data_IF_272465878158
#
_entry.id   IF_272465878158
#
_cell.length_a   1.000
_cell.length_b   1.000
_cell.length_c   1.000
_cell.angle_alpha   90.00
_cell.angle_beta   90.00
_cell.angle_gamma   90.00
#
_symmetry.space_group_name_H-M   'P 1'
#
loop_
_entity.id
_entity.type
_entity.pdbx_description
1 polymer ?
#
# COMPACT_ATOMS: atom_id res chain seq x y z
N UNK A 1 16.46 -1.11 -26.40
CA UNK A 1 15.34 -1.05 -24.87
C UNK A 1 14.34 -1.56 -25.36
N UNK A 2 13.88 -2.87 -24.66
CA UNK A 2 13.02 -3.36 -24.72
C UNK A 2 11.61 -3.37 -24.34
N UNK A 3 10.39 -3.59 -25.61
CA UNK A 3 9.12 -3.48 -25.11
C UNK A 3 8.50 -3.69 -23.82
N UNK A 4 9.38 -4.34 -22.99
CA UNK A 4 8.77 -4.43 -21.85
C UNK A 4 9.36 -3.91 -20.84
N UNK A 5 10.26 -3.07 -21.10
CA UNK A 5 10.73 -2.24 -20.45
C UNK A 5 9.64 -0.59 -20.12
N UNK A 6 9.55 -0.69 -21.65
CA UNK A 6 8.34 0.49 -21.70
C UNK A 6 7.02 0.13 -21.03
N UNK A 7 6.64 -0.87 -21.45
CA UNK A 7 5.16 -1.12 -20.44
C UNK A 7 5.16 -1.50 -19.16
N UNK A 8 6.45 -2.04 -18.32
CA UNK A 8 6.52 -2.01 -16.98
C UNK A 8 6.54 -0.65 -16.68
N UNK A 9 7.73 0.21 -16.79
CA UNK A 9 7.23 2.04 -16.49
C UNK A 9 6.11 2.53 -16.88
N UNK A 10 4.95 1.93 -17.38
CA UNK A 10 3.81 2.73 -18.08
C UNK A 10 3.10 2.55 -17.25
N UNK A 11 3.46 1.35 -16.81
CA UNK A 11 2.35 0.62 -15.74
C UNK A 11 2.29 1.26 -14.00
N UNK A 12 3.46 1.30 -13.89
CA UNK A 12 4.26 1.65 -12.91
C UNK A 12 3.22 3.54 -12.73
N UNK A 13 3.90 4.47 -13.65
CA UNK A 13 3.43 5.82 -14.08
C UNK A 13 1.57 5.48 -13.84
N UNK A 14 1.63 4.73 -14.30
CA UNK A 14 -0.32 4.87 -14.12
C UNK A 14 -0.77 4.78 -12.74
N UNK A 15 -0.27 3.47 -11.97
CA UNK A 15 0.33 2.89 -10.73
C UNK A 15 0.03 4.28 -9.74
N UNK A 16 1.04 5.12 -9.73
CA UNK A 16 1.58 6.57 -9.44
C UNK A 16 0.27 7.18 -9.04
N UNK A 17 0.29 7.68 -10.75
CA UNK A 17 -0.52 8.89 -10.75
C UNK A 17 -1.79 8.46 -10.41
N UNK A 18 -3.04 7.12 -10.18
CA UNK A 18 -4.15 6.81 -9.81
C UNK A 18 -3.97 6.99 -8.30
N UNK A 19 -3.03 6.44 -7.48
CA UNK A 19 -2.73 6.13 -5.74
C UNK A 19 -2.49 7.44 -5.08
N UNK A 20 -1.63 8.41 -6.05
CA UNK A 20 -1.65 9.94 -5.93
C UNK A 20 -2.21 11.30 -6.47
N UNK A 21 -3.23 10.71 -7.44
CA UNK A 21 -3.93 11.73 -7.87
C UNK A 21 -3.27 12.97 -8.45
N UNK A 22 -1.94 12.70 -9.00
CA UNK A 22 -1.59 13.91 -9.29
C UNK A 22 -1.03 13.41 -10.92
N UNK A 23 -0.76 14.71 -11.72
CA UNK A 23 0.01 14.31 -12.93
C UNK A 23 1.20 14.37 -12.88
N UNK A 24 1.73 13.57 -13.85
CA UNK A 24 3.53 13.96 -14.18
C UNK A 24 4.19 14.58 -13.84
N UNK A 25 3.26 16.25 -14.27
CA UNK A 25 4.54 17.15 -14.02
C UNK A 25 4.39 17.02 -12.17
N UNK A 26 3.75 17.57 -11.93
CA UNK A 26 3.34 17.39 -10.40
C UNK A 26 4.48 16.30 -9.68
N UNK A 27 3.88 15.12 -9.73
CA UNK A 27 5.00 14.09 -9.35
C UNK A 27 6.38 14.45 -9.24
N UNK A 28 6.87 15.11 -10.88
CA UNK A 28 8.22 15.22 -11.21
C UNK A 28 8.55 16.35 -10.06
N UNK A 29 7.81 17.58 -9.82
CA UNK A 29 7.84 18.85 -8.71
C UNK A 29 7.80 18.13 -7.59
N UNK A 30 7.18 17.15 -7.00
CA UNK A 30 7.27 16.69 -5.79
C UNK A 30 8.72 15.73 -5.23
N UNK A 31 8.98 15.44 -6.30
CA UNK A 31 10.39 14.39 -6.19
C UNK A 31 11.74 15.17 -6.50
N UNK A 32 11.84 16.32 -7.00
CA UNK A 32 12.64 17.54 -7.25
C UNK A 32 12.37 18.44 -5.90
N UNK A 33 11.01 18.58 -5.05
CA UNK A 33 10.84 19.10 -3.65
C UNK A 33 11.73 18.66 -2.50
N UNK A 34 11.07 17.11 -3.02
CA UNK A 34 11.83 16.26 -1.75
C UNK A 34 13.25 15.44 -1.84
N UNK A 35 13.82 15.78 -2.96
CA UNK A 35 15.15 16.01 -3.15
C UNK A 35 16.15 17.26 -2.82
N UNK A 36 15.68 18.15 -3.26
CA UNK A 36 16.17 19.29 -2.56
C UNK A 36 16.03 19.78 -0.63
N UNK A 37 14.86 19.08 -0.52
CA UNK A 37 14.36 18.94 1.40
C UNK A 37 15.60 18.21 1.76
N UNK A 38 16.18 17.15 0.97
CA UNK A 38 16.97 16.06 1.76
C UNK A 38 18.43 16.51 1.93
N UNK A 39 18.40 17.40 1.09
CA UNK A 39 20.07 17.92 0.31
C UNK A 39 20.77 17.22 -0.52
N UNK A 40 19.85 16.36 -1.51
CA UNK A 40 20.68 15.38 -2.11
C UNK A 40 21.07 16.06 -3.60
N UNK A 41 22.06 15.22 -3.83
CA UNK A 41 22.67 15.99 -5.39
C UNK A 41 21.47 16.20 -6.36
N UNK A 42 21.74 17.23 -7.50
CA UNK A 42 20.96 17.03 -8.79
C UNK A 42 20.91 15.46 -9.49
N UNK A 43 20.17 15.03 -9.84
CA UNK A 43 19.31 14.31 -10.36
C UNK A 43 19.15 13.00 -9.48
N UNK A 44 18.69 13.45 -8.18
CA UNK A 44 18.61 12.29 -7.47
C UNK A 44 16.89 12.17 -7.60
N UNK A 45 16.40 13.22 -7.79
CA UNK A 45 14.73 12.93 -8.72
C UNK A 45 14.09 12.40 -8.98
N UNK A 46 15.27 11.73 -9.70
CA UNK A 46 14.67 10.12 -10.63
C UNK A 46 14.62 9.15 -9.62
N UNK A 47 15.71 8.88 -9.19
CA UNK A 47 15.82 8.06 -8.04
C UNK A 47 14.70 7.36 -7.05
N UNK A 48 14.33 8.71 -6.68
CA UNK A 48 13.49 9.12 -5.55
C UNK A 48 11.86 8.29 -6.48
N UNK A 49 11.53 9.45 -7.84
CA UNK A 49 10.87 8.97 -8.52
C UNK A 49 10.82 7.05 -9.35
N UNK A 50 11.94 6.61 -9.14
CA UNK A 50 11.98 5.47 -9.80
C UNK A 50 11.49 4.41 -8.52
N UNK A 51 11.96 5.15 -7.25
CA UNK A 51 11.74 4.35 -5.81
C UNK A 51 10.12 4.25 -5.37
N UNK A 52 9.52 5.52 -5.38
CA UNK A 52 7.94 6.22 -5.22
C UNK A 52 7.01 4.36 -6.46
N UNK A 53 7.58 5.02 -7.67
CA UNK A 53 6.91 4.21 -8.48
C UNK A 53 6.67 2.62 -7.95
N UNK A 54 7.71 2.09 -7.38
CA UNK A 54 8.19 0.59 -6.78
C UNK A 54 7.70 0.61 -5.53
N UNK A 55 7.30 1.41 -4.90
CA UNK A 55 6.94 1.50 -3.57
C UNK A 55 5.50 0.71 -3.14
N UNK A 56 5.63 -0.58 -2.74
CA UNK A 56 4.42 -1.59 -2.58
C UNK A 56 3.86 -0.68 -1.06
N UNK A 57 2.59 -0.87 -1.00
CA UNK A 57 1.67 -0.99 0.07
C UNK A 57 2.51 -1.55 0.99
N UNK A 58 2.36 -1.05 2.72
CA UNK A 58 2.68 -2.14 3.56
C UNK A 58 1.60 -2.83 4.13
N UNK A 59 1.67 -4.68 3.85
CA UNK A 59 1.19 -5.28 4.23
C UNK A 59 0.75 -5.13 6.02
N UNK A 60 -1.22 -5.44 5.57
CA UNK A 60 -1.19 -5.38 7.23
C UNK A 60 -2.15 -6.67 7.07
N UNK A 61 -1.87 -7.42 8.68
CA UNK A 61 -2.83 -8.85 9.02
C UNK A 61 -3.45 -8.07 10.00
N UNK A 62 -4.46 -8.05 9.58
CA UNK A 62 -5.62 -7.80 11.18
C UNK A 62 -6.44 -9.49 11.55
N UNK A 63 -6.11 -10.04 12.77
CA UNK A 63 -6.34 -11.34 13.42
C UNK A 63 -7.75 -10.95 14.46
N UNK A 64 -8.58 -11.36 14.53
CA UNK A 64 -9.67 -11.21 15.15
C UNK A 64 -9.85 -12.09 16.43
N UNK A 65 -9.84 -11.92 17.97
CA UNK A 65 -9.75 -13.12 19.04
C UNK A 65 -11.43 -12.80 19.88
N UNK A 66 -11.60 -12.36 20.60
CA UNK A 66 -12.59 -12.27 21.99
C UNK A 66 -13.01 -11.20 21.56
N UNK A 67 -13.68 -10.54 20.31
CA UNK A 67 -13.90 -9.81 19.91
C UNK A 67 -15.47 -9.02 19.59
N UNK A 68 -15.66 -8.15 19.39
CA UNK A 68 -17.06 -7.38 19.27
C UNK A 68 -17.70 -6.90 17.76
N UNK A 69 -16.48 -7.05 16.93
CA UNK A 69 -16.37 -6.31 15.60
C UNK A 69 -16.73 -4.51 15.83
N UNK A 70 -16.82 -4.01 16.68
CA UNK A 70 -16.29 -2.69 17.24
C UNK A 70 -15.22 -1.80 16.71
N UNK A 71 -14.25 -2.30 16.65
CA UNK A 71 -12.90 -1.45 16.02
C UNK A 71 -13.11 -1.70 14.50
N UNK A 72 -13.54 -2.88 14.00
CA UNK A 72 -13.33 -3.32 12.97
C UNK A 72 -14.40 -2.00 12.34
N UNK A 73 -15.64 -1.97 13.06
CA UNK A 73 -16.95 -1.07 12.43
C UNK A 73 -16.76 0.28 12.23
N UNK A 74 -15.63 0.34 13.69
CA UNK A 74 -14.92 2.13 13.69
C UNK A 74 -14.00 2.10 12.35
N UNK A 75 -13.53 1.67 11.81
CA UNK A 75 -12.79 1.30 10.53
C UNK A 75 -14.02 1.83 9.08
N UNK A 76 -14.97 1.46 9.12
CA UNK A 76 -16.22 2.08 8.21
C UNK A 76 -16.78 2.93 8.01
N UNK A 77 -16.06 3.81 9.55
CA UNK A 77 -16.81 5.29 9.63
C UNK A 77 -15.46 6.45 9.60
N UNK A 78 -14.17 5.58 9.52
CA UNK A 78 -13.31 6.49 9.02
C UNK A 78 -13.34 7.79 8.14
N UNK A 79 -13.26 9.09 8.14
CA UNK A 79 -13.15 9.97 6.68
C UNK A 79 -11.86 10.21 6.68
N UNK A 80 -10.44 10.19 7.40
CA UNK A 80 -9.21 10.72 7.15
C UNK A 80 -8.05 9.72 7.57
N UNK A 81 -7.96 8.71 6.55
CA UNK A 81 -8.71 8.26 5.22
C UNK A 81 -10.09 7.64 5.21
N UNK A 82 -10.92 7.76 4.68
CA UNK A 82 -12.08 6.46 4.06
C UNK A 82 -11.07 5.15 4.18
N UNK A 83 -12.55 3.86 4.76
CA UNK A 83 -11.99 2.91 3.68
C UNK A 83 -11.12 2.40 2.71
N UNK A 84 -12.00 3.13 1.96
CA UNK A 84 -11.78 2.44 0.35
C UNK A 84 -10.18 3.31 0.18
N UNK A 85 -10.38 4.42 0.70
CA UNK A 85 -9.07 4.98 0.41
C UNK A 85 -7.60 4.42 1.19
N UNK A 86 -7.97 3.99 2.51
CA UNK A 86 -7.24 3.37 3.38
C UNK A 86 -6.91 1.88 2.36
N UNK A 87 -7.48 1.11 2.14
CA UNK A 87 -7.30 -0.63 1.59
C UNK A 87 -6.89 -0.63 0.14
N UNK A 88 -7.40 0.52 -0.72
CA UNK A 88 -7.02 1.01 -2.39
C UNK A 88 -5.81 1.91 -2.40
N UNK A 89 -5.24 2.63 -1.58
CA UNK A 89 -4.00 3.23 -1.72
C UNK A 89 -3.38 3.62 -0.25
N UNK A 90 -3.23 3.22 0.44
CA UNK A 90 -2.28 3.78 1.86
C UNK A 90 -1.52 2.27 2.25
N UNK A 91 -2.66 0.65 2.73
CA UNK A 91 -2.10 -0.26 2.94
C UNK A 91 -2.77 -1.48 2.07
N UNK A 92 -2.01 -2.55 2.10
CA UNK A 92 -2.17 -3.40 1.49
C UNK A 92 -2.98 -4.76 2.72
N UNK A 93 -4.23 -4.72 2.98
CA UNK A 93 -5.33 -5.40 3.66
C UNK A 93 -5.49 -6.78 3.19
N UNK A 94 -4.00 -7.88 3.79
CA UNK A 94 -3.90 -8.97 3.18
C UNK A 94 -4.42 -10.06 3.96
N UNK A 95 -4.78 -9.81 5.11
CA UNK A 95 -5.83 -10.83 5.97
C UNK A 95 -6.62 -9.55 6.87
N UNK A 96 -8.14 -10.13 6.65
CA UNK A 96 -8.96 -8.67 7.66
C UNK A 96 -10.80 -9.93 7.81
N UNK A 97 -11.01 -10.49 8.65
CA UNK A 97 -12.15 -11.82 8.29
C UNK A 97 -13.41 -11.13 8.11
N UNK A 98 -13.74 -9.89 8.78
CA UNK A 98 -15.04 -9.49 8.01
C UNK A 98 -15.32 -8.81 6.57
N UNK A 99 -13.65 -8.69 6.09
CA UNK A 99 -13.51 -7.73 4.88
C UNK A 99 -13.58 -8.60 3.72
N UNK A 100 -12.11 -9.84 3.78
CA UNK A 100 -12.27 -10.43 2.35
C UNK A 100 -12.74 -10.98 1.97
N UNK A 101 -12.67 -11.69 1.00
CA UNK A 101 -13.44 -12.14 0.12
C UNK A 101 -13.34 -13.94 -0.06
N UNK A 102 -12.30 -14.29 0.51
CA UNK A 102 -11.55 -16.04 1.07
C UNK A 102 -12.19 -16.01 1.86
N UNK A 103 -12.31 -17.51 2.43
CA UNK A 103 -13.28 -18.19 3.09
C UNK A 103 -12.21 -19.41 3.74
N UNK A 104 -12.49 -19.78 4.88
CA UNK A 104 -11.50 -21.34 5.66
C UNK A 104 -10.52 -21.33 4.45
N UNK A 105 -10.11 -22.11 4.09
CA UNK A 105 -8.79 -23.20 3.67
C UNK A 105 -8.21 -21.75 3.08
N UNK A 106 -8.79 -20.86 1.82
CA UNK A 106 -8.47 -20.21 1.19
C UNK A 106 -7.75 -19.04 1.88
N UNK A 107 -8.34 -18.28 3.03
CA UNK A 107 -8.22 -17.55 4.05
C UNK A 107 -6.69 -17.76 4.30
N UNK A 108 -7.12 -19.09 5.31
CA UNK A 108 -5.90 -19.08 5.67
C UNK A 108 -4.94 -19.57 4.91
N UNK A 109 -4.55 -19.92 3.87
CA UNK A 109 -3.59 -19.75 2.86
C UNK A 109 -3.54 -18.11 2.28
N UNK A 110 -4.02 -17.89 2.20
CA UNK A 110 -3.90 -16.28 2.29
C UNK A 110 -3.14 -15.74 2.93
N UNK A 111 -3.39 -15.85 4.47
CA UNK A 111 -2.63 -15.30 5.71
C UNK A 111 -1.03 -16.12 5.55
N UNK A 112 -1.37 -17.17 5.37
CA UNK A 112 0.18 -17.73 5.88
C UNK A 112 1.40 -17.15 4.74
N UNK A 113 0.87 -16.73 3.22
CA UNK A 113 1.30 -16.46 2.25
C UNK A 113 1.65 -14.88 2.42
N UNK A 114 0.78 -13.92 2.70
CA UNK A 114 1.07 -12.97 2.80
C UNK A 114 1.99 -12.94 4.17
N UNK A 115 2.37 -13.96 5.22
CA UNK A 115 3.36 -13.23 6.33
C UNK A 115 4.25 -14.03 6.11
N UNK A 116 4.62 -15.00 5.03
CA UNK A 116 5.42 -15.48 4.06
C UNK A 116 6.52 -14.20 3.42
N UNK A 117 5.21 -13.79 2.74
CA UNK A 117 6.20 -12.80 1.79
C UNK A 117 6.45 -11.98 2.41
N UNK A 118 6.18 -11.05 3.41
CA UNK A 118 6.46 -9.82 3.93
C UNK A 118 6.64 -9.98 5.62
N UNK A 119 7.84 -11.10 5.57
CA UNK A 119 8.21 -11.54 7.13
C UNK A 119 8.68 -10.09 7.40
N UNK A 120 8.90 -9.97 9.02
CA UNK A 120 9.47 -9.19 9.82
C UNK A 120 8.85 -7.59 8.96
N UNK A 121 8.21 -7.26 8.10
CA UNK A 121 7.56 -6.07 7.30
C UNK A 121 6.27 -5.52 7.41
N UNK A 122 5.59 -6.77 7.65
CA UNK A 122 4.12 -6.61 7.79
C UNK A 122 3.86 -5.83 9.35
N UNK A 123 2.53 -4.96 9.11
CA UNK A 123 2.50 -4.72 10.49
C UNK A 123 1.10 -5.50 10.78
N UNK A 124 0.78 -6.38 12.18
CA UNK A 124 0.22 -6.85 12.69
C UNK A 124 -0.83 -5.87 13.29
N UNK A 125 -2.41 -6.46 13.08
CA UNK A 125 -3.32 -5.62 13.86
C UNK A 125 -4.14 -6.71 15.10
N UNK A 126 -4.27 -6.87 16.07
CA UNK A 126 -5.04 -7.41 16.75
C UNK A 126 -6.28 -6.79 17.47
N UNK A 127 -7.85 -7.43 17.33
CA UNK A 127 -8.61 -6.97 17.78
C UNK A 127 -9.30 -7.84 19.02
N UNK A 128 -9.86 -7.53 19.79
CA UNK A 128 -10.06 -8.36 21.09
C UNK A 128 -9.07 -8.71 22.23
N UNK A 129 -9.57 -9.69 22.91
CA UNK A 129 -8.69 -9.90 24.26
C UNK A 129 -8.18 -11.45 23.75
#
# INVERSE_FOLDING_TARGET
MSETYIEETTEAAITVASRLRIDRREFMQFCAATATTLGLSTGAEAAIAKAVEKAKRPSVIWLHFQECTGCSESLLRAEHPTLEKLILDVISLDYHETLMAAAGHQAEAARKSAMKANKGKYILVVEGA
#
